data_IF_306965578392
#
_entry.id   IF_306965578392
#
_cell.length_a   1.000
_cell.length_b   1.000
_cell.length_c   1.000
_cell.angle_alpha   90.00
_cell.angle_beta   90.00
_cell.angle_gamma   90.00
#
_symmetry.space_group_name_H-M   'P 1'
#
loop_
_entity.id
_entity.type
_entity.pdbx_description
1 polymer ?
#
# COMPACT_ATOMS: atom_id res chain seq x y z
N UNK A 1 14.65 23.69 -0.35
CA UNK A 1 15.19 22.20 -0.30
C UNK A 1 14.54 21.81 -1.35
N UNK A 2 15.27 21.70 -2.91
CA UNK A 2 14.79 19.94 -3.81
C UNK A 2 14.99 19.06 -3.42
N UNK A 3 13.09 18.19 -3.19
CA UNK A 3 13.36 17.48 -2.86
C UNK A 3 13.46 16.12 -3.76
N UNK A 4 14.30 15.04 -3.46
CA UNK A 4 14.90 13.53 -4.20
C UNK A 4 13.43 13.10 -4.84
N UNK A 5 12.35 13.63 -4.31
CA UNK A 5 10.84 12.45 -4.87
C UNK A 5 9.89 13.52 -5.31
N UNK A 6 9.30 13.58 -5.91
CA UNK A 6 8.56 14.26 -6.81
C UNK A 6 7.20 14.16 -6.12
N UNK A 7 5.76 14.86 -5.71
CA UNK A 7 4.71 14.27 -5.30
C UNK A 7 3.74 13.45 -6.27
N UNK A 8 4.10 14.25 -7.44
CA UNK A 8 3.21 13.18 -8.41
C UNK A 8 4.27 11.93 -8.70
N UNK A 9 5.46 11.85 -8.69
CA UNK A 9 6.09 10.26 -8.75
C UNK A 9 5.82 9.60 -7.29
N UNK A 10 5.55 10.18 -6.41
CA UNK A 10 5.29 9.42 -5.52
C UNK A 10 4.23 9.08 -5.16
N UNK A 11 2.86 9.94 -5.87
CA UNK A 11 1.34 9.54 -6.05
C UNK A 11 1.85 8.31 -7.22
N UNK A 12 1.77 8.54 -8.36
CA UNK A 12 1.71 7.63 -9.65
C UNK A 12 2.66 6.73 -8.78
N UNK A 13 3.65 6.22 -8.03
CA UNK A 13 4.67 4.86 -8.01
C UNK A 13 3.49 4.60 -7.07
N UNK A 14 2.83 5.35 -6.03
CA UNK A 14 2.07 4.48 -4.89
C UNK A 14 0.34 3.93 -5.55
N UNK A 15 -0.16 4.55 -6.74
CA UNK A 15 -0.82 3.94 -7.57
C UNK A 15 -0.92 2.88 -8.55
N UNK A 16 0.57 3.03 -8.50
CA UNK A 16 1.11 1.92 -9.61
C UNK A 16 1.19 0.85 -8.87
N UNK A 17 1.89 0.28 -7.43
CA UNK A 17 2.46 -0.48 -6.65
C UNK A 17 0.90 -1.34 -6.07
N UNK A 18 -0.10 -0.24 -5.60
CA UNK A 18 -0.71 -0.95 -5.12
C UNK A 18 -1.63 -1.03 -5.79
N UNK A 19 -2.30 -1.42 -7.22
CA UNK A 19 -2.82 -1.58 -8.24
C UNK A 19 -1.82 -3.07 -8.22
N UNK A 20 -0.85 -3.03 -8.57
CA UNK A 20 0.21 -4.89 -8.74
C UNK A 20 -0.27 -5.44 -7.26
N UNK A 21 -0.23 -5.26 -6.40
CA UNK A 21 -0.43 -5.82 -5.18
C UNK A 21 -1.84 -6.47 -4.94
N UNK A 22 -3.02 -5.87 -5.47
CA UNK A 22 -4.07 -6.44 -5.41
C UNK A 22 -4.14 -7.36 -6.47
N UNK A 23 -3.56 -6.85 -7.60
CA UNK A 23 -3.60 -8.38 -8.70
C UNK A 23 -3.22 -9.56 -8.14
N UNK A 24 -1.52 -9.38 -7.07
CA UNK A 24 -0.97 -10.49 -6.42
C UNK A 24 -1.87 -10.79 -5.55
N UNK A 25 -2.45 -10.24 -5.20
CA UNK A 25 -3.37 -10.98 -3.70
C UNK A 25 -4.62 -11.76 -4.90
N UNK A 26 -5.33 -11.14 -5.69
CA UNK A 26 -6.15 -11.85 -6.47
C UNK A 26 -5.62 -13.26 -7.31
N UNK A 27 -4.35 -12.99 -7.47
CA UNK A 27 -3.72 -14.21 -7.70
C UNK A 27 -3.21 -15.25 -6.75
N UNK A 28 -3.14 -14.70 -5.74
CA UNK A 28 -2.56 -15.68 -4.30
C UNK A 28 -4.39 -16.34 -4.00
N UNK A 29 -5.42 -15.58 -4.19
CA UNK A 29 -6.83 -15.77 -3.68
C UNK A 29 -7.28 -17.16 -4.90
N UNK A 30 -6.96 -16.80 -6.32
CA UNK A 30 -6.99 -18.11 -7.38
C UNK A 30 -6.10 -19.45 -7.12
N UNK A 31 -5.64 -19.21 -6.67
CA UNK A 31 -4.24 -20.43 -6.08
C UNK A 31 -3.51 -20.33 -7.49
N UNK A 32 -3.12 -19.48 -8.21
CA UNK A 32 -2.10 -18.98 -9.05
C UNK A 32 -0.72 -19.00 -8.32
N UNK A 33 -0.64 -18.16 -7.20
CA UNK A 33 -0.02 -18.18 -6.74
C UNK A 33 0.29 -18.71 -5.22
N UNK A 34 1.39 -19.14 -4.44
CA UNK A 34 1.01 -20.17 -3.14
C UNK A 34 0.63 -19.58 -2.30
N UNK A 35 -0.01 -19.42 -1.49
CA UNK A 35 -0.78 -18.62 -0.17
C UNK A 35 0.69 -18.90 0.60
N UNK A 36 1.74 -19.81 1.15
CA UNK A 36 2.48 -20.02 1.79
C UNK A 36 3.45 -18.91 1.72
N UNK A 37 4.30 -18.39 0.44
CA UNK A 37 4.46 -16.72 0.62
C UNK A 37 4.44 -15.52 1.16
N UNK A 38 2.91 -15.51 1.52
CA UNK A 38 2.16 -14.67 2.28
C UNK A 38 1.73 -14.75 3.89
N UNK A 39 1.79 -13.65 4.41
CA UNK A 39 1.74 -13.45 6.17
C UNK A 39 2.90 -14.44 6.62
N UNK A 40 3.93 -14.07 6.29
CA UNK A 40 4.77 -14.61 7.54
C UNK A 40 4.88 -16.47 6.88
N UNK A 41 4.65 -17.34 6.11
CA UNK A 41 4.17 -18.71 5.55
C UNK A 41 3.38 -19.28 6.86
N UNK A 42 2.59 -18.63 7.74
CA UNK A 42 1.87 -18.76 8.52
C UNK A 42 0.74 -19.21 8.22
N UNK A 43 -0.14 -19.32 7.25
CA UNK A 43 -1.64 -19.36 6.79
C UNK A 43 -1.52 -21.19 6.81
N UNK A 44 -2.29 -22.15 7.36
CA UNK A 44 -2.61 -23.22 7.65
C UNK A 44 -3.97 -23.86 6.40
N UNK A 45 -4.39 -22.99 6.32
CA UNK A 45 -6.02 -23.55 5.22
C UNK A 45 -6.48 -22.63 4.74
N UNK A 46 -7.17 -22.66 3.29
CA UNK A 46 -8.05 -22.11 2.11
C UNK A 46 -8.87 -21.19 2.77
N UNK A 47 -9.49 -21.49 3.84
CA UNK A 47 -10.31 -20.61 5.01
C UNK A 47 -9.51 -19.07 5.46
N UNK A 48 -8.89 -19.56 5.74
CA UNK A 48 -7.54 -18.77 6.82
C UNK A 48 -7.25 -17.33 5.34
N UNK A 49 -6.50 -18.29 4.27
CA UNK A 49 -6.09 -17.76 3.11
C UNK A 49 -6.87 -16.72 2.28
N UNK A 50 -8.41 -17.19 2.41
CA UNK A 50 -9.31 -16.47 1.69
C UNK A 50 -9.69 -15.46 2.51
N UNK A 51 -9.94 -15.45 4.26
CA UNK A 51 -9.93 -14.07 5.44
C UNK A 51 -9.12 -13.27 4.89
N UNK A 52 -7.49 -14.02 4.75
CA UNK A 52 -6.42 -12.80 4.90
C UNK A 52 -6.49 -11.85 3.36
N UNK A 53 -6.58 -12.79 2.91
CA UNK A 53 -6.50 -11.99 1.45
C UNK A 53 -7.44 -11.35 1.05
N UNK A 54 -8.62 -11.38 1.21
CA UNK A 54 -9.94 -10.68 1.30
C UNK A 54 -9.84 -9.24 1.75
N UNK A 55 -9.08 -9.20 3.10
CA UNK A 55 -8.90 -8.01 3.92
C UNK A 55 -7.66 -7.46 3.66
N UNK A 56 -6.64 -8.12 2.52
CA UNK A 56 -5.56 -7.44 2.37
C UNK A 56 -5.87 -6.18 1.33
N UNK A 57 -6.91 -6.70 -0.02
CA UNK A 57 -7.23 -6.52 -1.05
C UNK A 57 -8.42 -5.33 -1.12
N UNK A 58 -9.15 -5.40 -0.07
CA UNK A 58 -10.04 -4.47 0.57
C UNK A 58 -9.17 -2.94 1.43
N UNK A 59 -7.94 -3.52 2.23
CA UNK A 59 -7.08 -2.66 2.58
C UNK A 59 -6.87 -1.71 1.37
N UNK A 60 -5.88 -2.44 0.52
CA UNK A 60 -5.14 -2.22 -0.61
C UNK A 60 -6.12 -1.13 -1.65
N UNK A 61 -7.24 -1.46 -1.73
CA UNK A 61 -8.41 -0.61 -2.34
C UNK A 61 -9.16 0.94 -2.13
N UNK A 62 -8.76 0.46 -0.45
CA UNK A 62 -8.98 1.55 0.04
C UNK A 62 -8.16 3.00 -0.18
N UNK A 63 -6.33 2.27 -0.02
CA UNK A 63 -5.38 2.93 0.15
C UNK A 63 -5.31 3.54 -1.20
N UNK A 64 -5.79 2.68 -2.53
CA UNK A 64 -5.85 3.28 -3.74
C UNK A 64 -6.60 4.41 -3.99
N UNK A 65 -7.81 3.80 -3.76
CA UNK A 65 -9.32 5.14 -3.61
C UNK A 65 -8.48 6.46 -2.80
N UNK A 66 -7.84 6.66 -1.73
CA UNK A 66 -7.30 7.84 -1.11
C UNK A 66 -6.22 8.62 -1.87
N UNK A 67 -5.08 7.66 -2.29
CA UNK A 67 -3.96 7.98 -3.06
C UNK A 67 -4.42 8.52 -4.52
N UNK A 68 -5.35 8.35 -4.98
CA UNK A 68 -6.49 8.38 -6.48
C UNK A 68 -6.78 9.48 -6.27
N UNK A 69 -7.40 9.91 -5.12
CA UNK A 69 -8.46 11.35 -4.69
C UNK A 69 -7.64 12.13 -4.10
N UNK A 70 -5.87 11.95 -3.90
CA UNK A 70 -5.19 12.89 -3.80
C UNK A 70 -4.26 13.41 -4.46
N UNK A 71 -4.02 12.48 -5.74
CA UNK A 71 -3.80 12.56 -7.70
C UNK A 71 -4.32 13.48 -8.28
N UNK A 72 -5.53 13.96 -7.30
CA UNK A 72 -6.94 14.70 -8.37
C UNK A 72 -7.47 13.83 -9.56
N UNK A 73 -7.42 12.51 -9.43
CA UNK A 73 -8.19 11.48 -10.24
C UNK A 73 -9.31 11.34 -10.30
N UNK A 74 -9.63 11.14 -8.91
CA UNK A 74 -11.33 11.23 -7.96
C UNK A 74 -11.60 12.69 -7.86
N UNK A 75 -12.84 12.77 -8.51
CA UNK A 75 -13.01 14.54 -8.49
C UNK A 75 -14.21 14.19 -6.98
N UNK A 76 -13.68 13.89 -5.95
CA UNK A 76 -14.74 14.06 -4.57
C UNK A 76 -14.69 15.29 -3.72
N UNK A 77 -15.58 15.27 -3.49
CA UNK A 77 -15.88 16.72 -1.99
C UNK A 77 -15.09 15.71 -1.07
N UNK A 78 -13.83 15.36 -0.51
CA UNK A 78 -13.58 15.05 0.54
C UNK A 78 -12.68 15.56 1.77
N UNK A 79 -12.66 15.55 2.56
CA UNK A 79 -12.35 16.45 3.88
C UNK A 79 -10.71 16.52 3.76
N UNK A 80 -9.75 17.42 3.21
CA UNK A 80 -8.61 17.45 2.74
C UNK A 80 -7.46 17.02 4.35
N UNK A 81 -8.31 17.07 5.84
CA UNK A 81 -7.52 16.67 6.80
C UNK A 81 -7.69 15.04 6.62
N UNK A 82 -8.95 14.40 6.27
CA UNK A 82 -8.67 12.75 6.44
C UNK A 82 -7.89 12.56 5.20
N UNK A 83 -7.46 12.60 4.50
CA UNK A 83 -6.67 12.19 3.00
C UNK A 83 -5.35 12.35 3.77
N UNK A 84 -5.30 13.75 4.32
CA UNK A 84 -3.67 13.43 4.87
C UNK A 84 -3.69 12.59 6.11
N UNK A 85 -4.48 12.35 7.11
CA UNK A 85 -4.54 11.45 8.04
C UNK A 85 -4.61 9.69 7.49
N UNK A 86 -5.01 9.68 6.20
CA UNK A 86 -5.01 8.37 5.94
C UNK A 86 -3.73 8.26 5.04
N UNK A 87 -2.93 9.25 4.96
CA UNK A 87 -1.41 9.00 4.35
C UNK A 87 -0.42 8.61 5.39
N UNK A 88 -0.79 9.30 7.06
CA UNK A 88 0.01 9.13 7.44
C UNK A 88 -0.60 7.74 8.14
N UNK A 89 -1.39 7.51 8.26
CA UNK A 89 -1.50 5.98 8.59
C UNK A 89 -0.90 4.93 7.41
N UNK A 90 -1.37 5.15 5.87
CA UNK A 90 -0.81 4.24 5.26
C UNK A 90 0.71 3.96 5.83
N UNK A 91 1.59 5.17 5.59
CA UNK A 91 3.11 5.20 5.93
C UNK A 91 3.46 4.59 7.12
N UNK A 92 2.59 5.01 8.44
CA UNK A 92 2.76 3.73 10.02
C UNK A 92 2.31 2.18 9.19
N UNK A 93 0.85 1.77 8.52
CA UNK A 93 0.65 0.68 8.26
C UNK A 93 2.05 -0.12 7.18
N UNK A 94 2.85 0.54 6.29
CA UNK A 94 3.80 -0.06 5.30
C UNK A 94 5.12 0.17 6.70
N UNK A 95 4.99 1.20 7.16
CA UNK A 95 6.61 0.94 8.48
C UNK A 95 6.71 -0.07 9.31
N UNK A 96 5.67 -0.57 9.23
CA UNK A 96 5.24 -1.80 10.45
C UNK A 96 5.34 -3.11 9.28
N UNK A 97 4.57 -3.40 8.03
CA UNK A 97 4.84 -4.12 7.58
C UNK A 97 6.34 -4.33 6.85
N UNK A 98 7.12 -3.44 6.50
CA UNK A 98 8.73 -3.55 6.30
C UNK A 98 9.07 -3.90 7.45
N UNK A 99 9.03 -3.96 8.77
CA UNK A 99 9.72 -4.86 10.03
C UNK A 99 8.78 -5.88 9.90
N UNK A 100 7.85 -6.48 9.68
CA UNK A 100 7.37 -7.78 9.42
C UNK A 100 7.97 -8.19 8.27
N UNK A 101 7.69 -7.96 7.37
CA UNK A 101 8.67 -8.84 6.29
C UNK A 101 9.89 -8.86 6.61
N UNK A 102 10.66 -8.41 7.37
CA UNK A 102 12.47 -8.28 7.80
C UNK A 102 12.21 -9.54 9.01
N UNK A 103 11.21 -9.49 9.57
CA UNK A 103 11.27 -10.49 10.54
C UNK A 103 10.69 -12.07 10.46
N UNK A 104 10.48 -11.93 8.88
CA UNK A 104 9.31 -13.17 8.22
C UNK A 104 10.00 -14.39 8.64
N UNK A 105 9.64 -15.54 8.85
CA UNK A 105 10.37 -16.69 8.27
C UNK A 105 10.59 -16.81 6.66
N UNK A 106 9.79 -16.32 6.00
CA UNK A 106 10.03 -16.69 4.54
C UNK A 106 11.08 -15.62 3.66
N UNK A 107 11.86 -16.42 3.17
CA UNK A 107 12.77 -15.30 2.60
C UNK A 107 12.56 -14.94 1.07
N UNK A 108 11.38 -15.08 0.64
CA UNK A 108 10.36 -13.99 -0.93
C UNK A 108 10.21 -12.74 -0.08
N UNK A 109 9.01 -13.01 1.27
CA UNK A 109 8.70 -11.64 1.89
C UNK A 109 10.16 -10.78 2.44
N UNK A 110 10.89 -11.35 2.88
CA UNK A 110 12.07 -10.61 2.96
C UNK A 110 13.06 -9.70 2.18
N UNK A 111 12.93 -10.29 0.76
CA UNK A 111 13.83 -10.12 -0.68
C UNK A 111 12.71 -9.36 -1.60
N UNK A 112 11.44 -9.60 -1.45
CA UNK A 112 10.47 -8.75 -2.48
C UNK A 112 9.58 -7.43 -1.52
N UNK A 113 9.12 -8.38 -0.64
CA UNK A 113 8.22 -7.58 0.56
C UNK A 113 8.64 -6.51 0.68
N UNK A 114 10.18 -6.51 1.73
CA UNK A 114 10.68 -5.20 2.30
C UNK A 114 11.03 -4.38 1.50
N UNK A 115 11.87 -4.32 0.85
CA UNK A 115 11.86 -3.31 -0.21
C UNK A 115 10.85 -2.79 -0.98
N UNK A 116 9.43 -3.12 -1.37
CA UNK A 116 8.18 -3.08 -1.74
C UNK A 116 7.58 -2.07 -0.52
N UNK A 117 7.56 -2.27 0.19
CA UNK A 117 6.86 -1.58 1.72
C UNK A 117 7.58 -0.51 2.13
N UNK A 118 8.79 -0.75 2.01
CA UNK A 118 9.69 0.55 2.30
C UNK A 118 9.56 1.53 1.79
N UNK A 119 9.65 1.14 0.28
CA UNK A 119 8.98 2.36 -1.42
C UNK A 119 7.59 2.97 -0.95
N UNK A 120 6.56 1.72 -0.69
CA UNK A 120 5.45 2.39 0.03
C UNK A 120 5.05 2.99 0.99
N UNK A 121 5.99 3.01 2.07
CA UNK A 121 6.12 3.62 3.49
C UNK A 121 6.83 5.14 3.00
N UNK A 122 7.63 5.54 2.16
CA UNK A 122 8.34 5.95 1.58
C UNK A 122 7.97 7.27 0.92
N UNK A 123 6.77 7.00 0.04
CA UNK A 123 5.71 7.90 -0.83
C UNK A 123 4.67 7.54 -0.54
N UNK A 124 4.03 7.20 0.81
CA UNK A 124 3.22 7.87 1.53
C UNK A 124 3.43 8.87 2.60
N UNK A 125 4.66 8.51 3.11
CA UNK A 125 5.05 9.59 4.19
C UNK A 125 5.11 11.31 3.70
N UNK A 126 6.19 11.29 2.22
CA UNK A 126 6.30 12.51 0.93
C UNK A 126 4.91 12.58 0.94
N UNK A 127 4.13 12.57 0.58
CA UNK A 127 2.55 12.35 0.41
C UNK A 127 1.82 13.46 1.59
N UNK A 128 2.19 12.26 2.85
CA UNK A 128 1.40 12.76 4.21
C UNK A 128 2.40 14.22 4.77
N UNK A 129 3.40 14.22 4.50
CA UNK A 129 4.34 15.78 4.65
C UNK A 129 3.75 16.54 3.91
N UNK A 130 3.51 16.47 2.89
CA UNK A 130 2.75 17.67 1.96
C UNK A 130 1.81 18.46 2.09
N UNK A 131 1.62 19.54 2.63
CA UNK A 131 0.44 20.18 2.44
C UNK A 131 -0.59 20.16 1.46
N UNK A 132 -1.51 19.66 1.47
CA UNK A 132 -2.57 19.73 0.46
C UNK A 132 -3.05 21.31 -0.09
N UNK A 133 -2.64 21.17 -1.59
CA UNK A 133 -2.89 22.47 -2.14
C UNK A 133 -4.06 21.68 -2.78
N UNK A 134 -5.30 22.22 -2.83
CA UNK A 134 -6.30 21.52 -3.59
C UNK A 134 -6.02 22.64 -4.89
N UNK A 135 -6.08 22.16 -6.04
CA UNK A 135 -5.88 22.84 -7.10
C UNK A 135 -7.35 24.04 -7.12
N UNK A 136 -7.04 25.15 -7.22
CA UNK A 136 -8.00 25.58 -7.63
C UNK A 136 -8.81 25.74 -9.04
N UNK A 137 -10.27 25.44 -8.88
CA UNK A 137 -10.76 25.29 -10.16
C UNK A 137 -10.75 26.66 -11.03
#
# INVERSE_FOLDING_TARGET
>A
MKTLISERFAANGLLAVLSLVIVFHLLVLLHVIPYTIVWGGRLTSDTQMVRFELTSIAINAFMLVVVAIRAGLLRVNFLPLLINIALWLMAGLFAVNTVANLASLNEFEKLAFTPLTLLLAVFSLRLALTKHRPRSA
#
